data_IF_971653679592
#
_entry.id   IF_971653679592
#
_cell.length_a   1.000
_cell.length_b   1.000
_cell.length_c   1.000
_cell.angle_alpha   90.00
_cell.angle_beta   90.00
_cell.angle_gamma   90.00
#
_symmetry.space_group_name_H-M   'P 1'
#
loop_
_entity.id
_entity.type
_entity.pdbx_description
1 polymer ?
#
# COMPACT_ATOMS: atom_id res chain seq x y z
N UNK A 1 8.78 -2.06 -8.90
CA UNK A 1 7.50 -1.00 -8.95
C UNK A 1 6.08 -1.02 -8.10
N UNK A 2 5.47 -0.13 -7.23
CA UNK A 2 4.33 -0.45 -6.53
C UNK A 2 3.12 -0.54 -7.70
N UNK A 3 2.59 -1.30 -8.16
CA UNK A 3 1.35 -1.74 -8.87
C UNK A 3 0.05 -0.33 -8.14
N UNK A 4 -0.84 0.27 -8.86
CA UNK A 4 -1.37 1.31 -8.97
C UNK A 4 -3.05 0.53 -9.16
N UNK A 5 -3.85 0.48 -8.53
CA UNK A 5 -5.12 0.73 -8.70
C UNK A 5 -6.32 1.90 -8.10
N UNK A 6 -7.44 1.58 -8.91
CA UNK A 6 -8.98 2.50 -8.52
C UNK A 6 -9.71 1.56 -7.70
N UNK A 7 -10.22 2.05 -6.76
CA UNK A 7 -11.04 1.46 -5.57
C UNK A 7 -12.00 2.37 -5.55
N UNK A 8 -13.07 2.00 -5.75
CA UNK A 8 -14.26 2.46 -5.69
C UNK A 8 -15.24 2.57 -3.93
N UNK A 9 -15.47 3.65 -3.56
CA UNK A 9 -15.45 3.34 -2.16
C UNK A 9 -17.17 4.19 -1.68
N UNK A 10 -17.14 5.05 -2.55
CA UNK A 10 -18.92 5.78 -2.73
C UNK A 10 -19.02 5.23 -3.81
N UNK A 11 -20.68 5.43 -4.20
CA UNK A 11 -20.87 5.37 -5.67
C UNK A 11 -20.73 6.43 -6.41
N UNK A 12 -19.87 6.03 -7.75
CA UNK A 12 -19.48 7.32 -8.48
C UNK A 12 -18.23 7.90 -7.48
N UNK A 13 -17.20 7.53 -6.69
CA UNK A 13 -16.53 7.61 -6.22
C UNK A 13 -15.40 6.73 -5.83
N UNK A 14 -14.07 7.04 -6.62
CA UNK A 14 -13.42 6.20 -6.99
C UNK A 14 -11.83 6.96 -6.01
N UNK A 15 -10.74 6.21 -5.66
CA UNK A 15 -9.76 6.70 -4.79
C UNK A 15 -8.48 5.76 -5.50
N UNK A 16 -7.72 6.15 -5.35
CA UNK A 16 -6.69 5.40 -5.99
C UNK A 16 -6.07 4.92 -4.92
N UNK A 17 -5.00 3.58 -4.86
CA UNK A 17 -4.39 2.71 -3.93
C UNK A 17 -3.17 2.40 -5.00
N UNK A 18 -2.15 2.26 -4.32
CA UNK A 18 -1.15 1.53 -4.20
C UNK A 18 -0.76 0.58 -3.83
N UNK A 19 -0.32 -0.33 -4.24
CA UNK A 19 0.10 -2.01 -3.85
C UNK A 19 1.47 -2.37 -3.94
N UNK A 20 1.68 -3.19 -2.89
CA UNK A 20 3.09 -3.51 -2.02
C UNK A 20 3.31 -4.94 -1.75
N UNK A 21 3.16 -5.95 -3.15
CA UNK A 21 3.28 -6.86 -2.61
C UNK A 21 4.15 -7.70 -1.92
N UNK A 22 4.11 -8.78 -0.96
CA UNK A 22 4.76 -9.18 -0.19
C UNK A 22 5.74 -9.93 -1.47
N UNK A 23 7.39 -10.16 -0.73
CA UNK A 23 8.16 -11.26 -1.26
C UNK A 23 7.55 -12.35 -1.13
N UNK A 24 7.80 -13.15 -2.09
CA UNK A 24 7.03 -14.76 -2.57
C UNK A 24 7.86 -15.79 -1.15
N UNK A 25 8.71 -15.30 -0.19
CA UNK A 25 9.21 -16.55 0.53
C UNK A 25 8.82 -15.88 1.66
N UNK A 26 8.07 -16.27 2.96
CA UNK A 26 7.48 -16.16 4.04
C UNK A 26 6.90 -15.12 4.08
N UNK A 27 5.43 -15.24 3.27
CA UNK A 27 4.27 -14.61 3.51
C UNK A 27 3.65 -14.98 4.57
N UNK A 28 3.52 -13.76 5.41
CA UNK A 28 2.46 -13.45 6.38
C UNK A 28 0.95 -13.85 6.53
N UNK A 29 0.72 -13.71 5.26
CA UNK A 29 -0.80 -14.08 4.47
C UNK A 29 -1.49 -12.78 5.08
N UNK A 30 -1.28 -11.41 5.35
CA UNK A 30 -1.49 -10.50 6.02
C UNK A 30 -1.69 -9.22 5.16
N UNK A 31 -2.51 -8.16 4.93
CA UNK A 31 -2.28 -7.14 3.91
C UNK A 31 -2.31 -5.90 4.97
N UNK A 32 -1.91 -5.13 5.04
CA UNK A 32 -1.98 -3.98 5.90
C UNK A 32 -2.31 -2.62 5.12
N UNK A 33 -3.35 -1.90 5.46
CA UNK A 33 -3.90 -0.78 4.88
C UNK A 33 -3.19 0.54 5.25
N UNK A 34 -2.05 1.58 4.68
CA UNK A 34 -1.41 2.16 5.29
C UNK A 34 -2.07 3.78 5.09
N UNK A 35 -2.97 4.39 5.76
CA UNK A 35 -3.21 5.95 5.52
C UNK A 35 -2.24 6.85 5.95
N UNK A 36 -1.77 7.86 4.44
CA UNK A 36 -0.35 9.13 4.62
C UNK A 36 -1.80 9.68 5.86
N UNK A 37 -0.60 10.38 6.48
CA UNK A 37 -1.05 11.46 7.78
C UNK A 37 -0.92 12.52 7.72
N UNK A 38 -1.06 13.78 8.24
CA UNK A 38 -0.94 15.11 8.06
C UNK A 38 -1.20 15.62 6.48
N UNK A 39 -1.83 15.31 5.75
CA UNK A 39 -2.27 15.34 4.30
C UNK A 39 -1.10 15.16 3.13
N UNK A 40 -0.06 14.17 4.05
CA UNK A 40 1.12 13.58 2.67
C UNK A 40 0.48 12.71 1.89
N UNK A 41 0.52 12.56 0.64
CA UNK A 41 0.00 11.77 -0.31
C UNK A 41 0.59 10.46 0.11
N UNK A 42 -0.27 9.41 -0.63
CA UNK A 42 0.40 8.27 -1.08
C UNK A 42 2.05 7.69 -1.99
N UNK A 43 2.38 9.13 -2.30
CA UNK A 43 3.86 8.92 -3.30
C UNK A 43 4.80 9.63 -1.88
N UNK A 44 4.39 9.66 -0.98
CA UNK A 44 5.56 10.54 0.28
C UNK A 44 6.33 9.46 0.47
N UNK A 45 7.89 9.90 0.34
CA UNK A 45 9.18 8.88 0.64
C UNK A 45 9.35 8.29 1.69
N UNK A 46 8.43 9.02 2.91
CA UNK A 46 8.15 7.77 3.52
C UNK A 46 7.16 6.80 3.80
N UNK A 47 6.38 7.11 2.91
CA UNK A 47 5.25 6.00 3.17
C UNK A 47 5.78 4.38 2.07
N UNK A 48 5.71 5.51 1.15
CA UNK A 48 6.61 4.31 0.15
C UNK A 48 8.18 3.30 0.63
N UNK A 49 8.78 3.89 1.55
CA UNK A 49 10.24 3.09 1.72
C UNK A 49 9.56 3.09 3.28
N UNK A 50 8.41 2.80 4.00
CA UNK A 50 7.36 1.99 4.96
C UNK A 50 7.18 0.77 4.70
N UNK A 51 5.87 1.11 3.34
CA UNK A 51 5.32 0.02 2.38
C UNK A 51 6.45 -1.07 1.69
N UNK A 52 7.77 -0.33 1.27
CA UNK A 52 7.79 -1.02 0.44
C UNK A 52 8.74 -2.43 1.62
N UNK A 53 9.67 -1.64 2.73
CA UNK A 53 9.76 -2.29 3.82
C UNK A 53 9.49 -3.72 4.50
N UNK A 54 7.72 -3.13 4.56
CA UNK A 54 6.94 -4.25 5.30
C UNK A 54 6.72 -5.23 4.02
N UNK A 55 6.65 -5.24 2.83
CA UNK A 55 6.76 -6.10 1.84
C UNK A 55 7.51 -6.48 1.67
N UNK A 56 9.04 -6.30 1.76
CA UNK A 56 10.15 -6.95 1.71
C UNK A 56 10.36 -8.11 3.04
N UNK A 57 9.63 -7.96 4.12
CA UNK A 57 9.00 -8.91 5.05
C UNK A 57 8.13 -9.72 4.80
N UNK A 58 7.79 -9.81 3.77
CA UNK A 58 6.37 -10.75 4.15
C UNK A 58 5.26 -10.35 4.38
N UNK A 59 5.33 -8.91 4.16
CA UNK A 59 3.77 -8.52 4.77
C UNK A 59 3.29 -7.57 3.20
N UNK A 60 2.15 -7.95 3.20
CA UNK A 60 1.25 -7.26 1.99
C UNK A 60 0.96 -5.94 2.72
N UNK A 61 1.62 -4.57 1.72
CA UNK A 61 0.85 -3.28 2.03
C UNK A 61 0.37 -2.27 1.06
N UNK A 62 -0.78 -1.76 1.15
CA UNK A 62 -1.31 -1.01 0.26
C UNK A 62 -1.41 0.22 1.24
N UNK A 63 -1.28 1.69 0.30
CA UNK A 63 -1.07 2.83 0.62
C UNK A 63 -2.50 3.51 -0.08
#
# INVERSE_FOLDING_TARGET
>A
MPGQISVEVLPNRSVTARLYPAATHGRAGVTLILGPGAGAGQTSAFIVEFATGLAARGIDAVT
#
